data_IF_037190440100
#
_entry.id   IF_037190440100
#
_cell.length_a   1.000
_cell.length_b   1.000
_cell.length_c   1.000
_cell.angle_alpha   90.00
_cell.angle_beta   90.00
_cell.angle_gamma   90.00
#
_symmetry.space_group_name_H-M   'P 1'
#
loop_
_entity.id
_entity.type
_entity.pdbx_description
1 polymer ?
#
# COMPACT_ATOMS: atom_id res chain seq x y z
N UNK A 1 12.52 8.45 -0.96
CA UNK A 1 11.82 7.29 -1.20
C UNK A 1 10.60 7.51 -2.01
N UNK A 2 9.98 7.67 -0.99
CA UNK A 2 8.31 7.83 -2.02
C UNK A 2 8.12 9.30 -2.62
N UNK A 3 8.60 10.34 -2.05
CA UNK A 3 8.65 11.74 -2.71
C UNK A 3 8.55 11.74 -4.15
N UNK A 4 10.72 10.96 -4.09
CA UNK A 4 11.04 10.96 -5.87
C UNK A 4 10.52 9.72 -6.20
N UNK A 5 10.05 8.79 -6.14
CA UNK A 5 9.14 7.93 -6.96
C UNK A 5 8.23 8.54 -7.60
N UNK A 6 7.29 9.88 -6.94
CA UNK A 6 6.03 10.68 -7.28
C UNK A 6 6.25 11.48 -8.44
N UNK A 7 7.92 12.04 -8.57
CA UNK A 7 8.65 12.56 -9.35
C UNK A 7 8.67 11.92 -10.40
N UNK A 8 9.40 10.98 -10.56
CA UNK A 8 9.57 9.98 -11.30
C UNK A 8 8.35 9.30 -12.05
N UNK A 9 7.19 9.17 -11.44
CA UNK A 9 6.47 8.14 -12.22
C UNK A 9 5.83 9.41 -12.88
N UNK A 10 5.57 10.37 -12.35
CA UNK A 10 4.85 12.02 -12.89
C UNK A 10 5.65 12.23 -14.58
N UNK A 11 7.22 12.29 -14.09
CA UNK A 11 7.97 12.28 -15.58
C UNK A 11 7.37 10.82 -16.55
N UNK A 12 7.40 9.75 -16.43
CA UNK A 12 7.29 8.55 -16.98
C UNK A 12 5.64 8.70 -17.38
N UNK A 13 4.59 9.64 -17.45
CA UNK A 13 3.27 9.51 -17.67
C UNK A 13 2.29 8.13 -16.22
N UNK A 14 2.70 7.68 -15.42
CA UNK A 14 2.37 6.76 -14.76
C UNK A 14 1.62 7.85 -13.40
N UNK A 15 0.00 7.69 -13.42
CA UNK A 15 -0.90 7.84 -12.20
C UNK A 15 -0.71 7.32 -11.06
N UNK A 16 -0.57 8.02 -10.04
CA UNK A 16 -0.95 7.53 -8.24
C UNK A 16 -2.17 7.42 -8.09
N UNK A 17 -3.18 6.30 -7.69
CA UNK A 17 -4.51 6.36 -7.13
C UNK A 17 -4.63 7.36 -5.37
N UNK A 18 -3.23 7.05 -5.56
CA UNK A 18 -4.04 7.48 -3.72
C UNK A 18 -2.60 6.89 -2.91
N UNK A 19 -1.91 7.75 -2.43
CA UNK A 19 -0.59 7.77 -1.52
C UNK A 19 -1.00 7.62 -0.23
N UNK A 20 -0.58 7.09 0.99
CA UNK A 20 -0.83 7.11 2.48
C UNK A 20 0.70 7.49 2.84
N UNK A 21 0.32 7.48 4.55
CA UNK A 21 1.51 6.90 5.30
C UNK A 21 1.14 6.52 7.18
N UNK A 22 2.13 5.28 6.83
CA UNK A 22 1.43 4.34 8.29
C UNK A 22 2.55 4.36 9.08
N UNK A 23 3.00 4.23 10.27
CA UNK A 23 3.62 3.87 11.16
C UNK A 23 4.32 2.72 11.31
N UNK A 24 5.29 2.31 11.37
CA UNK A 24 5.57 0.59 11.84
C UNK A 24 5.03 0.14 13.19
N UNK A 25 4.80 1.17 13.86
CA UNK A 25 4.55 0.69 15.35
C UNK A 25 2.87 1.03 15.29
N UNK A 26 2.42 1.42 14.21
CA UNK A 26 0.79 1.04 14.04
C UNK A 26 -0.45 0.67 14.56
N UNK A 27 -1.08 0.65 15.24
CA UNK A 27 -2.04 -0.71 15.61
C UNK A 27 -2.91 -1.18 14.76
N UNK A 28 -3.00 -2.59 14.89
CA UNK A 28 -3.92 -3.07 13.79
C UNK A 28 -5.25 -2.66 13.07
N UNK A 29 -6.08 -1.54 13.46
CA UNK A 29 -7.04 -1.02 12.91
C UNK A 29 -6.70 0.01 12.31
N UNK A 30 -5.44 0.40 12.51
CA UNK A 30 -4.95 1.24 11.46
C UNK A 30 -4.02 0.56 9.83
N UNK A 31 -3.77 -0.49 10.12
CA UNK A 31 -3.78 -1.71 8.72
C UNK A 31 -5.13 -2.02 8.16
N UNK A 32 -6.23 -2.32 8.73
CA UNK A 32 -7.66 -2.37 8.35
C UNK A 32 -7.95 -1.37 7.79
N UNK A 33 -7.89 -0.53 8.08
CA UNK A 33 -8.45 1.17 7.38
C UNK A 33 -7.42 1.46 6.13
N UNK A 34 -6.21 1.59 6.07
CA UNK A 34 -5.52 1.62 5.02
C UNK A 34 -5.82 0.72 4.23
N UNK A 35 -6.16 -1.04 4.21
CA UNK A 35 -6.81 -1.09 3.42
C UNK A 35 -8.14 -1.32 2.84
N UNK A 36 -8.70 -0.98 3.50
CA UNK A 36 -10.34 -0.95 3.40
C UNK A 36 -9.79 0.73 2.54
N UNK A 37 -9.13 1.56 2.49
CA UNK A 37 -8.93 2.61 1.41
C UNK A 37 -8.10 2.74 0.14
N UNK A 38 -7.42 0.80 -0.07
CA UNK A 38 -6.70 0.48 -1.51
C UNK A 38 -7.87 -0.28 -1.90
N UNK A 39 -8.65 -0.49 -1.27
CA UNK A 39 -9.61 -1.31 -2.15
C UNK A 39 -10.65 -0.56 -2.85
N UNK A 40 -11.05 0.14 -1.75
CA UNK A 40 -11.60 1.74 -2.68
C UNK A 40 -11.38 2.13 -4.01
N UNK A 41 -10.64 1.63 -4.53
CA UNK A 41 -9.01 1.25 -5.80
C UNK A 41 -9.30 0.52 -7.11
N UNK A 42 -9.97 -0.72 -6.49
CA UNK A 42 -10.21 -1.78 -7.31
C UNK A 42 -11.53 -1.77 -7.96
N UNK A 43 -11.77 -1.98 -9.48
CA UNK A 43 -10.06 -2.92 -10.12
C UNK A 43 -9.43 -1.83 -10.26
N UNK A 44 -9.39 -0.72 -10.58
CA UNK A 44 -8.54 0.30 -11.55
C UNK A 44 -6.94 0.44 -10.80
N UNK A 45 -6.98 -0.20 -9.80
CA UNK A 45 -5.22 0.14 -9.13
C UNK A 45 -4.75 -1.48 -8.18
N UNK A 46 -4.41 -2.11 -9.20
CA UNK A 46 -3.76 -3.20 -8.23
C UNK A 46 -2.50 -3.52 -7.84
N UNK A 47 -1.64 -2.51 -8.30
CA UNK A 47 -0.41 -2.15 -7.72
C UNK A 47 -0.59 -1.79 -6.82
N UNK A 48 0.67 -1.68 -5.51
CA UNK A 48 0.54 -1.26 -4.43
C UNK A 48 2.18 -0.97 -3.90
N UNK A 49 2.58 0.49 -4.11
CA UNK A 49 4.18 0.37 -3.90
C UNK A 49 4.14 0.91 -2.59
N UNK A 50 5.24 0.13 -1.83
CA UNK A 50 5.04 0.29 -1.00
C UNK A 50 6.92 0.83 -0.01
N UNK A 51 7.11 2.16 0.34
CA UNK A 51 8.42 2.78 0.54
C UNK A 51 8.26 1.97 1.99
N UNK A 52 8.67 1.20 2.53
CA UNK A 52 8.34 0.44 4.14
C UNK A 52 9.03 -0.64 5.01
N UNK A 53 9.43 -0.25 5.99
CA UNK A 53 9.85 -1.15 6.73
C UNK A 53 9.53 -2.61 6.39
N UNK A 54 10.24 -3.50 7.04
CA UNK A 54 9.78 -5.09 7.03
C UNK A 54 8.87 -5.27 7.71
N UNK A 55 9.00 -4.53 9.03
CA UNK A 55 7.47 -4.89 10.12
C UNK A 55 6.48 -4.42 9.13
N UNK A 56 6.47 -3.30 8.69
CA UNK A 56 5.31 -2.65 7.58
C UNK A 56 4.94 -3.26 7.10
N UNK A 57 5.70 -4.17 6.12
CA UNK A 57 5.01 -5.00 5.19
C UNK A 57 4.24 -6.27 5.80
N UNK A 58 5.00 -6.76 7.04
CA UNK A 58 4.77 -7.74 7.77
C UNK A 58 3.32 -7.73 8.24
N UNK A 59 3.10 -6.21 8.90
CA UNK A 59 1.63 -5.93 9.54
C UNK A 59 0.95 -5.59 8.26
N UNK A 60 1.02 -5.10 7.42
CA UNK A 60 0.00 -4.91 5.96
C UNK A 60 -0.23 -6.82 5.45
N UNK A 61 0.33 -7.73 5.33
CA UNK A 61 0.04 -9.01 4.88
C UNK A 61 -0.53 -9.93 5.56
N UNK A 62 -0.46 -9.38 7.65
CA UNK A 62 -0.92 -9.95 8.31
C UNK A 62 -2.48 -9.23 8.36
N UNK A 63 -2.70 -8.11 7.88
CA UNK A 63 -4.25 -7.35 7.48
C UNK A 63 -4.86 -8.00 6.51
N UNK A 64 -3.80 -8.06 5.11
CA UNK A 64 -4.44 -8.89 4.23
C UNK A 64 -5.26 -9.85 4.65
N UNK A 65 -4.76 -11.18 5.12
CA UNK A 65 -4.43 -12.25 5.71
C UNK A 65 -6.19 -12.30 6.79
N UNK A 66 -6.14 -11.20 7.72
CA UNK A 66 -7.16 -11.43 8.82
C UNK A 66 -8.42 -10.41 7.70
N UNK A 67 -8.32 -10.01 6.87
CA UNK A 67 -9.58 -9.21 6.33
C UNK A 67 -10.40 -9.68 5.03
N UNK A 68 -9.18 -11.32 4.42
CA UNK A 68 -9.68 -11.92 3.79
C UNK A 68 -9.21 -11.62 2.11
N UNK A 69 -8.36 -10.18 2.06
CA UNK A 69 -8.07 -9.78 0.88
C UNK A 69 -6.59 -10.30 0.51
N UNK A 70 -6.10 -11.32 0.29
CA UNK A 70 -4.98 -12.06 0.15
C UNK A 70 -4.95 -12.24 -1.29
N UNK A 71 -4.40 -12.05 -2.52
CA UNK A 71 -3.86 -12.00 -3.78
C UNK A 71 -5.15 -11.22 -4.41
N UNK A 72 -5.89 -10.11 -4.12
CA UNK A 72 -6.55 -8.74 -4.36
C UNK A 72 -5.62 -7.95 -5.28
N UNK A 73 -4.21 -7.62 -4.05
CA UNK A 73 -3.00 -6.99 -4.63
C UNK A 73 -1.74 -7.51 -5.22
N UNK A 74 -0.50 -6.63 -5.54
CA UNK A 74 0.24 -7.01 -5.80
C UNK A 74 1.30 -6.02 -5.15
N UNK A 75 2.10 -6.22 -4.01
CA UNK A 75 2.87 -5.31 -3.10
C UNK A 75 4.47 -5.45 -3.72
N UNK A 76 4.64 -4.35 -4.67
CA UNK A 76 6.03 -4.41 -4.48
C UNK A 76 7.45 -2.99 -3.58
N UNK A 77 7.72 -3.65 -2.92
CA UNK A 77 8.29 -3.41 -1.70
C UNK A 77 10.07 -2.66 -2.45
N UNK A 78 10.84 -1.83 -1.63
CA UNK A 78 12.41 -1.60 -1.60
C UNK A 78 12.44 -1.84 -0.12
#
# INVERSE_FOLDING_TARGET
GMEAFKELAAEEGLCIAHSDKIYSNAGEKHFDRLLKKLRERLPKARVVVCFCEGMTVRSLLMAMRRRGVSGEFQLIGR
#
